data_IF_678742066267
#
_entry.id   IF_678742066267
#
_cell.length_a   1.000
_cell.length_b   1.000
_cell.length_c   1.000
_cell.angle_alpha   90.00
_cell.angle_beta   90.00
_cell.angle_gamma   90.00
#
_symmetry.space_group_name_H-M   'P 1'
#
loop_
_entity.id
_entity.type
_entity.pdbx_description
1 polymer ?
#
# COMPACT_ATOMS: atom_id res chain seq x y z
N UNK A 1 11.58 21.28 15.35
CA UNK A 1 10.97 21.92 14.85
C UNK A 1 9.79 21.95 13.93
N UNK A 2 8.65 22.37 14.25
CA UNK A 2 7.59 22.53 13.72
C UNK A 2 7.62 23.00 11.40
N UNK A 3 7.31 21.61 11.00
CA UNK A 3 8.19 21.97 9.81
C UNK A 3 6.61 22.56 8.94
N UNK A 4 6.50 23.76 8.24
CA UNK A 4 5.08 24.00 7.78
C UNK A 4 5.18 23.97 5.87
N UNK A 5 3.73 22.81 5.59
CA UNK A 5 3.79 22.83 4.41
C UNK A 5 2.69 23.40 3.92
N UNK A 6 2.81 23.80 2.50
CA UNK A 6 1.88 24.48 1.59
C UNK A 6 1.79 23.20 0.56
N UNK A 7 0.45 23.51 0.87
CA UNK A 7 -0.38 22.40 -0.61
C UNK A 7 -1.43 22.97 -0.90
N UNK A 8 -1.69 23.17 -2.42
CA UNK A 8 -3.05 23.11 -3.04
C UNK A 8 -4.10 21.87 -3.14
N UNK A 9 -5.10 22.16 -2.36
CA UNK A 9 -6.01 21.49 -2.60
C UNK A 9 -7.03 21.73 -3.89
N UNK A 10 -7.58 20.50 -4.35
CA UNK A 10 -8.55 21.04 -5.29
C UNK A 10 -9.93 21.10 -4.43
N UNK A 11 -11.14 22.37 -5.52
CA UNK A 11 -11.73 22.56 -5.19
C UNK A 11 -12.96 21.68 -3.97
N UNK A 12 -13.29 20.68 -4.66
CA UNK A 12 -14.24 19.36 -3.81
C UNK A 12 -13.83 19.35 -2.25
N UNK A 13 -12.44 19.32 -2.13
CA UNK A 13 -11.78 19.36 -0.57
C UNK A 13 -11.64 20.59 0.00
N UNK A 14 -11.32 21.65 -0.47
CA UNK A 14 -11.50 22.98 0.27
C UNK A 14 -13.04 22.99 1.12
N UNK A 15 -14.12 22.63 0.00
CA UNK A 15 -15.00 22.94 0.23
C UNK A 15 -15.98 22.00 1.07
N UNK A 16 -15.41 20.41 1.11
CA UNK A 16 -15.56 19.58 2.36
C UNK A 16 -14.95 20.19 3.69
N UNK A 17 -13.29 20.64 3.29
CA UNK A 17 -12.74 21.17 4.78
C UNK A 17 -13.67 22.23 5.35
N UNK A 18 -13.69 22.96 4.69
CA UNK A 18 -14.50 24.09 5.29
C UNK A 18 -15.93 23.75 6.05
N UNK A 19 -17.18 23.19 5.70
CA UNK A 19 -17.95 22.45 6.31
C UNK A 19 -17.67 21.59 7.27
N UNK A 20 -16.13 21.24 7.46
CA UNK A 20 -16.09 20.15 8.94
C UNK A 20 -15.52 21.24 9.45
N UNK A 21 -14.74 22.33 9.32
CA UNK A 21 -14.60 24.26 10.28
C UNK A 21 -16.38 24.45 10.90
N UNK A 22 -17.36 24.73 9.73
CA UNK A 22 -18.80 25.16 10.18
C UNK A 22 -19.68 24.62 11.27
N UNK A 23 -19.39 23.18 10.77
CA UNK A 23 -19.79 22.24 12.01
C UNK A 23 -19.29 22.49 12.96
N UNK A 24 -18.05 23.17 13.26
CA UNK A 24 -17.39 23.29 14.64
C UNK A 24 -16.69 21.99 15.48
N UNK A 25 -16.42 20.39 14.41
CA UNK A 25 -15.96 19.80 14.73
C UNK A 25 -14.22 20.03 15.06
N UNK A 26 -14.10 20.94 14.13
CA UNK A 26 -12.60 21.60 13.86
C UNK A 26 -12.70 22.69 13.78
N UNK A 27 -11.23 23.12 14.06
CA UNK A 27 -11.07 24.81 14.44
C UNK A 27 -10.51 25.45 13.46
N UNK A 28 -9.16 24.36 12.54
CA UNK A 28 -8.58 25.08 11.44
C UNK A 28 -8.64 23.72 10.37
N UNK A 29 -8.22 24.28 9.29
CA UNK A 29 -7.75 23.45 8.06
C UNK A 29 -6.43 22.76 8.61
N UNK A 30 -5.53 23.28 9.52
CA UNK A 30 -4.52 22.10 9.36
C UNK A 30 -5.11 21.00 10.30
N UNK A 31 -5.83 21.25 11.16
CA UNK A 31 -6.29 20.24 12.39
C UNK A 31 -6.96 19.12 11.23
N UNK A 32 -7.80 19.70 10.01
CA UNK A 32 -8.71 18.29 9.55
C UNK A 32 -7.55 17.84 8.93
N UNK A 33 -6.52 18.35 8.15
CA UNK A 33 -5.33 17.73 7.51
C UNK A 33 -4.78 17.09 8.23
N UNK A 34 -4.44 16.84 9.18
CA UNK A 34 -3.60 15.97 10.60
C UNK A 34 -4.43 14.50 10.71
N UNK A 35 -5.62 15.22 10.94
CA UNK A 35 -6.26 14.04 11.20
C UNK A 35 -6.47 13.24 10.24
N UNK A 36 -7.06 13.75 9.04
CA UNK A 36 -6.81 13.00 7.89
C UNK A 36 -5.84 12.07 7.47
N UNK A 37 -4.94 12.52 7.84
CA UNK A 37 -3.37 11.64 7.54
C UNK A 37 -3.21 10.73 7.97
N UNK A 38 -3.26 10.77 9.90
CA UNK A 38 -3.33 10.32 10.63
C UNK A 38 -4.71 8.73 10.38
N UNK A 39 -5.40 9.27 9.79
CA UNK A 39 -6.61 8.15 9.13
C UNK A 39 -6.24 7.21 8.27
N UNK A 40 -5.36 7.74 7.37
CA UNK A 40 -5.14 7.66 6.11
C UNK A 40 -3.75 6.67 6.79
N UNK A 41 -3.04 6.68 7.56
CA UNK A 41 -2.06 5.79 8.19
C UNK A 41 -2.50 4.41 8.45
N UNK A 42 -3.45 4.66 9.09
CA UNK A 42 -3.76 3.58 10.54
C UNK A 42 -4.68 2.94 9.42
N UNK A 43 -5.87 3.05 8.01
CA UNK A 43 -5.93 2.75 7.17
C UNK A 43 -5.10 1.97 6.30
N UNK A 44 -3.62 2.34 5.86
CA UNK A 44 -2.93 1.67 5.21
C UNK A 44 -2.26 0.72 5.96
N UNK A 45 -2.11 0.56 6.94
CA UNK A 45 -0.93 -0.10 8.13
C UNK A 45 -2.44 -1.42 8.36
N UNK A 46 -3.51 -1.07 8.58
CA UNK A 46 -4.62 -2.75 8.52
C UNK A 46 -4.46 -2.91 6.71
N UNK A 47 -4.61 -2.50 5.96
CA UNK A 47 -4.47 -2.75 4.77
C UNK A 47 -3.40 -3.72 4.63
N UNK A 48 -2.23 -3.40 4.69
CA UNK A 48 -1.41 -4.09 4.78
C UNK A 48 -1.02 -5.31 5.52
N UNK A 49 -1.35 -5.54 6.87
CA UNK A 49 -1.77 -6.43 7.31
C UNK A 49 -2.46 -7.52 7.12
N UNK A 50 -3.80 -7.63 6.49
CA UNK A 50 -4.64 -8.20 5.98
C UNK A 50 -4.02 -8.48 4.28
N UNK A 51 -3.44 -7.91 3.69
CA UNK A 51 -2.64 -8.57 2.61
C UNK A 51 -1.28 -9.44 3.14
N UNK A 52 -0.48 -9.49 3.82
CA UNK A 52 0.09 -10.42 4.66
C UNK A 52 -0.33 -11.78 5.06
N UNK A 53 -1.82 -11.58 5.63
CA UNK A 53 -2.82 -12.65 5.86
C UNK A 53 -3.16 -13.04 4.80
N UNK A 54 -3.92 -12.40 3.91
CA UNK A 54 -4.03 -13.11 2.55
C UNK A 54 -2.89 -14.14 1.80
N UNK A 55 -1.97 -13.38 1.89
CA UNK A 55 -0.67 -13.95 0.97
C UNK A 55 0.05 -15.39 1.98
N UNK A 56 -0.05 -15.19 3.54
CA UNK A 56 0.15 -16.29 4.43
C UNK A 56 -1.34 -17.63 3.72
N UNK A 57 -2.27 -17.18 3.85
CA UNK A 57 -3.56 -18.03 3.84
C UNK A 57 -3.29 -18.28 2.06
N UNK A 58 -2.97 -18.48 1.37
CA UNK A 58 -2.54 -18.92 0.35
C UNK A 58 -1.97 -19.59 -0.16
N UNK A 59 -0.55 -19.51 0.72
CA UNK A 59 0.73 -19.82 0.73
C UNK A 59 0.39 -21.38 1.54
N UNK A 60 -0.38 -21.43 2.43
CA UNK A 60 -0.92 -22.11 3.20
C UNK A 60 -2.21 -22.93 2.85
N UNK A 61 -2.90 -23.06 1.53
CA UNK A 61 -3.41 -23.16 0.91
C UNK A 61 -3.04 -23.98 -0.37
N UNK A 62 -1.62 -23.31 -1.14
CA UNK A 62 -1.44 -24.06 -1.94
C UNK A 62 -0.66 -25.77 -1.74
N UNK A 63 -1.02 -25.75 -0.92
CA UNK A 63 -0.61 -27.52 -0.79
C UNK A 63 0.37 -27.79 0.25
N UNK A 64 0.95 -29.37 -0.03
CA UNK A 64 1.87 -29.62 1.08
C UNK A 64 3.00 -29.17 0.93
N UNK A 65 4.21 -28.43 1.86
CA UNK A 65 5.31 -28.38 1.35
C UNK A 65 6.11 -28.99 1.08
N UNK A 66 7.26 -29.11 -0.22
CA UNK A 66 8.44 -30.04 -0.53
C UNK A 66 9.45 -28.75 -0.17
N UNK A 67 10.23 -30.23 -0.16
CA UNK A 67 12.11 -29.84 -0.15
C UNK A 67 12.19 -29.16 -1.01
N UNK A 68 12.82 -27.57 -0.81
CA UNK A 68 13.39 -27.04 -1.50
C UNK A 68 14.71 -26.85 -2.12
N UNK A 69 15.17 -27.40 -3.16
CA UNK A 69 16.46 -27.62 -3.68
C UNK A 69 16.85 -26.13 -4.35
N UNK A 70 17.61 -25.16 -4.26
CA UNK A 70 17.98 -23.83 -4.19
C UNK A 70 18.80 -24.09 -5.95
N UNK A 71 19.87 -24.95 -5.87
CA UNK A 71 20.29 -25.29 -7.55
C UNK A 71 19.63 -25.62 -8.52
N UNK A 72 18.70 -26.19 -8.32
CA UNK A 72 17.55 -27.35 -8.80
C UNK A 72 16.61 -26.19 -9.57
N UNK A 73 16.03 -25.33 -8.62
CA UNK A 73 15.23 -24.35 -8.34
C UNK A 73 15.66 -23.01 -9.73
N UNK A 74 17.10 -22.22 -9.95
CA UNK A 74 17.59 -21.71 -10.15
C UNK A 74 18.03 -22.38 -11.66
N UNK A 75 18.58 -23.36 -11.97
CA UNK A 75 18.38 -24.15 -13.28
C UNK A 75 17.50 -23.69 -14.17
N UNK A 76 16.44 -24.70 -13.23
CA UNK A 76 14.87 -24.33 -13.87
C UNK A 76 14.76 -23.31 -14.99
N UNK A 77 14.86 -22.23 -13.45
CA UNK A 77 13.88 -20.60 -14.14
C UNK A 77 14.86 -20.10 -15.04
N UNK A 78 16.18 -20.25 -15.32
CA UNK A 78 17.50 -19.82 -16.28
C UNK A 78 16.85 -20.40 -17.62
N UNK A 79 16.71 -21.88 -17.39
CA UNK A 79 16.14 -22.49 -18.74
C UNK A 79 15.08 -22.14 -19.16
N UNK A 80 13.81 -21.62 -17.99
CA UNK A 80 12.65 -21.10 -18.62
C UNK A 80 12.64 -19.30 -19.10
N UNK A 81 13.84 -18.61 -18.23
CA UNK A 81 13.88 -17.37 -19.55
C UNK A 81 15.05 -17.42 -20.45
N UNK A 82 15.01 -18.47 -21.34
CA UNK A 82 15.55 -18.23 -22.55
C UNK A 82 14.89 -18.17 -23.69
N UNK A 83 15.21 -16.69 -24.24
CA UNK A 83 13.78 -16.50 -25.44
C UNK A 83 14.05 -17.23 -26.41
N UNK A 84 12.72 -17.40 -26.58
CA UNK A 84 12.74 -18.55 -28.05
C UNK A 84 13.16 -17.08 -29.31
N UNK A 85 14.18 -17.35 -29.23
CA UNK A 85 14.79 -16.61 -30.43
C UNK A 85 15.88 -16.60 -30.36
N UNK A 86 16.49 -17.47 -31.06
CA UNK A 86 17.56 -17.67 -32.30
C UNK A 86 17.34 -19.05 -32.77
N UNK A 87 16.91 -18.99 -33.82
CA UNK A 87 16.91 -19.98 -35.23
C UNK A 87 17.55 -19.12 -35.95
N UNK A 88 18.97 -18.98 -35.90
CA UNK A 88 19.21 -19.03 -37.86
C UNK A 88 19.58 -20.11 -38.54
#
# INVERSE_FOLDING_TARGET
MARTITVDLGHELRDFIESLIESGDYRTQSEVIRESLRLLREKQAESRLQTLRNLLAEGLSSGEPVVWEKDAFLKKVKAGTKPAGEKR
#
